data_IF_839730385297
#
_entry.id   IF_839730385297
#
_cell.length_a   1.000
_cell.length_b   1.000
_cell.length_c   1.000
_cell.angle_alpha   90.00
_cell.angle_beta   90.00
_cell.angle_gamma   90.00
#
_symmetry.space_group_name_H-M   'P 1'
#
loop_
_entity.id
_entity.type
_entity.pdbx_description
1 polymer ?
#
# COMPACT_ATOMS: atom_id res chain seq x y z
N UNK A 1 46.55 -43.80 22.19
CA UNK A 1 45.40 -44.93 21.81
C UNK A 1 44.87 -44.82 23.14
N UNK A 2 43.65 -44.09 22.87
CA UNK A 2 42.47 -43.65 23.26
C UNK A 2 41.41 -44.14 22.91
N UNK A 3 40.74 -45.62 23.33
CA UNK A 3 39.38 -46.02 22.53
C UNK A 3 37.55 -45.12 23.49
N UNK A 4 37.90 -44.05 22.58
CA UNK A 4 36.45 -43.30 23.15
C UNK A 4 34.98 -44.11 22.79
N UNK A 5 34.71 -44.98 23.44
CA UNK A 5 33.49 -45.55 23.65
C UNK A 5 32.53 -44.62 23.03
N UNK A 6 31.78 -44.29 21.71
CA UNK A 6 30.79 -43.87 21.51
C UNK A 6 29.43 -44.74 21.88
N UNK A 7 28.75 -44.36 23.12
CA UNK A 7 27.53 -44.79 23.65
C UNK A 7 26.33 -43.89 23.01
N UNK A 8 26.08 -44.40 21.65
CA UNK A 8 24.71 -44.43 20.74
C UNK A 8 23.74 -44.36 21.61
N UNK A 9 23.46 -43.46 22.89
CA UNK A 9 22.16 -43.36 23.51
C UNK A 9 20.67 -43.53 22.14
N UNK A 10 20.47 -44.24 21.98
CA UNK A 10 19.27 -44.76 21.06
C UNK A 10 18.19 -44.04 21.99
N UNK A 11 17.59 -43.01 20.79
CA UNK A 11 16.02 -42.18 21.53
C UNK A 11 15.25 -43.23 21.46
N UNK A 12 14.63 -43.34 23.52
CA UNK A 12 13.88 -43.94 23.21
C UNK A 12 12.37 -43.86 22.74
N UNK A 13 11.76 -45.22 22.29
CA UNK A 13 10.90 -45.42 21.45
C UNK A 13 9.55 -44.36 21.86
N UNK A 14 9.26 -43.87 21.04
CA UNK A 14 7.92 -42.77 20.93
C UNK A 14 7.56 -43.68 20.11
N UNK A 15 6.89 -45.37 20.56
CA UNK A 15 6.14 -46.38 20.62
C UNK A 15 4.98 -46.46 21.14
N UNK A 16 4.05 -45.89 21.29
CA UNK A 16 2.51 -46.11 21.85
C UNK A 16 1.51 -45.43 21.32
N UNK A 17 1.77 -44.42 20.46
CA UNK A 17 0.42 -43.05 20.17
C UNK A 17 0.10 -43.62 18.80
N UNK A 18 0.41 -44.35 18.32
CA UNK A 18 -0.08 -44.45 16.86
C UNK A 18 -1.45 -45.01 16.73
N UNK A 19 -2.47 -45.66 17.90
CA UNK A 19 -3.27 -46.03 17.29
C UNK A 19 -4.66 -44.29 18.05
N UNK A 20 -3.82 -43.94 18.23
CA UNK A 20 -5.07 -42.27 18.34
C UNK A 20 -4.68 -41.92 17.06
N UNK A 21 -3.67 -41.52 16.22
CA UNK A 21 -3.49 -40.77 15.04
C UNK A 21 -4.92 -40.85 14.20
N UNK A 22 -5.38 -42.17 13.88
CA UNK A 22 -6.16 -42.28 12.98
C UNK A 22 -7.90 -41.73 13.30
N UNK A 23 -8.60 -41.69 14.34
CA UNK A 23 -9.53 -40.67 14.64
C UNK A 23 -9.40 -39.76 14.41
N UNK A 24 -8.53 -39.33 14.96
CA UNK A 24 -8.06 -37.69 14.79
C UNK A 24 -7.92 -36.85 13.68
N UNK A 25 -7.25 -37.58 12.47
CA UNK A 25 -7.52 -37.26 11.53
C UNK A 25 -8.52 -37.58 10.54
N UNK A 26 -9.11 -38.63 10.70
CA UNK A 26 -10.58 -38.84 10.10
C UNK A 26 -11.59 -37.86 10.54
N UNK A 27 -11.44 -36.90 12.33
CA UNK A 27 -12.20 -35.97 12.39
C UNK A 27 -11.84 -34.58 11.93
N UNK A 28 -10.79 -34.40 11.61
CA UNK A 28 -10.15 -33.28 10.98
C UNK A 28 -10.78 -32.66 9.66
N UNK A 29 -10.43 -34.39 8.96
CA UNK A 29 -11.37 -34.13 7.73
C UNK A 29 -12.53 -34.28 7.73
N UNK A 30 -13.57 -34.47 8.37
CA UNK A 30 -15.09 -34.37 8.66
C UNK A 30 -15.48 -32.73 9.02
N UNK A 31 -14.43 -32.59 9.76
CA UNK A 31 -14.74 -31.15 10.09
C UNK A 31 -14.42 -30.65 9.20
N UNK A 32 -13.16 -30.46 8.45
CA UNK A 32 -12.81 -29.83 7.27
C UNK A 32 -13.74 -30.12 6.15
N UNK A 33 -14.31 -30.55 5.71
CA UNK A 33 -15.41 -31.11 4.53
C UNK A 33 -16.73 -30.67 5.04
N UNK A 34 -16.95 -30.14 6.17
CA UNK A 34 -18.33 -29.91 6.81
C UNK A 34 -17.85 -28.29 6.31
N UNK A 35 -17.04 -27.81 7.55
CA UNK A 35 -16.17 -26.07 7.19
C UNK A 35 -16.52 -26.00 5.65
N UNK A 36 -15.73 -26.71 5.10
CA UNK A 36 -15.86 -26.07 3.48
C UNK A 36 -17.31 -26.20 2.90
N UNK A 37 -18.19 -26.97 2.92
CA UNK A 37 -19.85 -27.50 2.48
C UNK A 37 -20.46 -26.03 3.61
N UNK A 38 -20.30 -25.11 4.56
CA UNK A 38 -19.99 -24.49 5.05
C UNK A 38 -19.96 -23.07 4.25
N UNK A 39 -19.17 -22.89 3.90
CA UNK A 39 -18.39 -22.00 3.17
C UNK A 39 -18.34 -21.99 1.56
N UNK A 40 -18.52 -22.51 0.75
CA UNK A 40 -19.26 -22.78 -0.38
C UNK A 40 -20.69 -23.54 -0.49
N UNK A 41 -21.03 -23.64 0.37
CA UNK A 41 -22.93 -24.50 0.18
C UNK A 41 -23.99 -23.17 -0.26
N UNK A 42 -23.24 -22.20 -0.27
CA UNK A 42 -24.56 -20.78 -0.60
C UNK A 42 -24.10 -20.12 -2.29
N UNK A 43 -24.57 -21.12 -3.07
CA UNK A 43 -24.19 -20.78 -4.33
C UNK A 43 -25.68 -20.06 -4.58
N UNK A 44 -26.21 -18.82 -4.30
CA UNK A 44 -26.92 -18.02 -4.54
C UNK A 44 -27.66 -17.88 -5.86
N UNK A 45 -29.00 -18.56 -5.77
CA UNK A 45 -29.61 -18.18 -7.44
C UNK A 45 -29.75 -16.66 -8.09
N UNK A 46 -29.41 -16.76 -8.98
CA UNK A 46 -29.31 -15.41 -9.39
C UNK A 46 -30.63 -14.14 -9.25
N UNK A 47 -30.34 -13.54 -8.67
CA UNK A 47 -31.09 -12.15 -8.25
C UNK A 47 -31.35 -11.74 -9.43
N UNK A 48 -32.30 -11.82 -10.01
CA UNK A 48 -33.57 -10.98 -11.27
C UNK A 48 -33.38 -9.51 -10.62
N UNK A 49 -32.31 -8.61 -11.17
CA UNK A 49 -32.90 -7.30 -10.78
C UNK A 49 -34.21 -6.51 -10.80
N UNK A 50 -34.81 -5.91 -9.82
CA UNK A 50 -35.93 -5.07 -10.02
C UNK A 50 -35.24 -3.72 -10.65
N UNK A 51 -36.00 -3.34 -11.71
CA UNK A 51 -35.67 -2.21 -12.84
C UNK A 51 -36.44 -0.87 -11.75
N UNK A 52 -35.95 0.22 -11.61
CA UNK A 52 -36.12 1.36 -10.73
C UNK A 52 -37.37 2.30 -11.88
N UNK A 53 -38.32 2.68 -11.33
CA UNK A 53 -39.54 3.41 -11.45
C UNK A 53 -39.30 5.63 -11.96
N UNK A 54 -38.92 5.74 -12.36
CA UNK A 54 -38.52 7.32 -12.27
C UNK A 54 -39.81 7.94 -11.62
N UNK A 55 -39.31 9.13 -10.93
CA UNK A 55 -39.79 10.52 -10.86
C UNK A 55 -39.96 11.20 -9.41
N UNK A 56 -38.52 12.23 -9.18
CA UNK A 56 -39.29 13.53 -8.65
C UNK A 56 -38.17 14.45 -8.68
N UNK A 57 -38.22 15.30 -9.62
CA UNK A 57 -37.07 16.76 -9.62
C UNK A 57 -37.02 17.46 -8.73
N UNK A 58 -36.08 16.95 -7.65
CA UNK A 58 -35.74 18.22 -6.80
C UNK A 58 -34.62 18.93 -7.08
N UNK A 59 -34.68 20.45 -7.25
CA UNK A 59 -33.63 21.40 -7.49
C UNK A 59 -32.16 21.23 -6.83
N UNK A 60 -31.23 20.46 -7.70
CA UNK A 60 -30.00 20.64 -7.58
C UNK A 60 -29.34 21.83 -6.96
N UNK A 61 -28.72 22.16 -6.24
CA UNK A 61 -27.87 23.36 -5.91
C UNK A 61 -26.94 23.36 -6.46
N UNK A 62 -26.19 24.55 -7.13
CA UNK A 62 -24.93 24.51 -8.03
C UNK A 62 -23.88 23.22 -7.48
N UNK A 63 -23.86 22.39 -8.54
CA UNK A 63 -22.51 21.16 -8.64
C UNK A 63 -21.57 21.95 -9.24
N UNK A 64 -20.92 22.61 -8.88
CA UNK A 64 -19.59 22.92 -9.21
C UNK A 64 -18.60 21.50 -10.07
N UNK A 65 -18.61 21.90 -11.78
CA UNK A 65 -18.05 21.05 -12.84
C UNK A 65 -16.74 20.03 -12.16
N UNK A 66 -16.24 19.50 -11.77
CA UNK A 66 -15.26 19.07 -11.85
C UNK A 66 -14.58 18.34 -12.66
N UNK A 67 -14.79 18.85 -13.78
CA UNK A 67 -13.82 18.18 -15.19
C UNK A 67 -12.48 18.27 -15.05
N UNK A 68 -11.90 18.89 -14.38
CA UNK A 68 -10.23 19.01 -13.82
C UNK A 68 -9.82 17.77 -13.33
N UNK A 69 -10.89 16.38 -13.06
CA UNK A 69 -9.98 15.15 -12.60
C UNK A 69 -9.71 14.43 -14.45
N UNK A 70 -9.62 14.74 -15.27
CA UNK A 70 -9.37 13.99 -16.09
C UNK A 70 -7.83 13.40 -16.24
N UNK A 71 -6.89 14.10 -15.43
CA UNK A 71 -5.73 13.13 -15.20
C UNK A 71 -5.16 12.59 -14.02
N UNK A 72 -6.15 12.28 -13.17
CA UNK A 72 -6.29 11.39 -12.53
C UNK A 72 -6.68 10.27 -12.47
N UNK A 73 -7.04 9.98 -14.00
CA UNK A 73 -7.12 8.73 -14.09
C UNK A 73 -5.99 7.89 -15.03
N UNK A 74 -5.44 8.80 -15.51
CA UNK A 74 -3.71 8.09 -15.87
C UNK A 74 -3.35 7.11 -14.86
N UNK A 75 -3.15 7.86 -13.81
CA UNK A 75 -2.43 6.65 -12.75
C UNK A 75 -3.75 5.54 -12.06
N UNK A 76 -5.21 6.07 -11.79
CA UNK A 76 -6.25 5.55 -11.87
C UNK A 76 -5.95 3.85 -12.82
N UNK A 77 -5.01 4.07 -13.88
CA UNK A 77 -5.13 3.46 -14.99
C UNK A 77 -3.83 2.23 -14.02
N UNK A 78 -2.78 2.84 -14.07
CA UNK A 78 -1.67 1.50 -13.84
C UNK A 78 -2.26 1.26 -11.69
N UNK A 79 -2.82 2.13 -11.50
CA UNK A 79 -3.43 0.98 -9.79
C UNK A 79 -4.64 -0.29 -10.69
N UNK A 80 -5.56 0.54 -11.27
CA UNK A 80 -6.68 -0.16 -11.99
C UNK A 80 -6.37 -1.73 -12.70
N UNK A 81 -5.10 -1.48 -13.10
CA UNK A 81 -4.37 -2.86 -13.53
C UNK A 81 -4.36 -3.95 -12.42
N UNK A 82 -4.24 -3.52 -11.38
CA UNK A 82 -4.31 -4.64 -10.36
C UNK A 82 -5.20 -5.36 -10.32
N UNK A 83 -6.44 -5.11 -11.09
CA UNK A 83 -7.49 -6.73 -11.98
C UNK A 83 -6.61 -7.65 -11.78
N UNK A 84 -7.13 -8.79 -10.99
CA UNK A 84 -6.43 -10.06 -10.59
C UNK A 84 -6.81 -10.59 -11.61
N UNK A 85 -6.88 -10.37 -13.13
CA UNK A 85 -7.41 -11.54 -13.62
C UNK A 85 -6.53 -12.17 -14.86
N UNK A 86 -5.55 -12.34 -14.57
CA UNK A 86 -4.35 -12.93 -15.68
C UNK A 86 -4.59 -14.57 -15.15
N UNK A 87 -5.20 -15.25 -15.54
CA UNK A 87 -5.54 -16.47 -15.56
C UNK A 87 -4.75 -17.68 -14.84
N UNK A 88 -3.92 -17.31 -13.89
CA UNK A 88 -3.18 -18.42 -12.89
C UNK A 88 -3.69 -17.65 -11.41
N UNK A 89 -3.95 -16.01 -11.13
CA UNK A 89 -4.46 -15.73 -10.31
C UNK A 89 -6.03 -16.01 -9.99
N UNK A 90 -6.39 -16.30 -11.42
CA UNK A 90 -8.08 -17.23 -11.39
C UNK A 90 -8.31 -18.52 -10.55
N UNK A 91 -7.67 -19.18 -10.42
CA UNK A 91 -7.36 -20.16 -9.53
C UNK A 91 -7.36 -19.73 -7.84
N UNK A 92 -8.61 -20.00 -7.18
CA UNK A 92 -8.87 -19.54 -6.04
C UNK A 92 -7.80 -20.53 -4.65
N UNK A 93 -7.21 -19.55 -4.23
CA UNK A 93 -5.67 -20.01 -3.42
C UNK A 93 -6.20 -20.90 -2.38
N UNK A 94 -7.28 -21.34 -2.37
CA UNK A 94 -8.16 -22.86 -1.41
C UNK A 94 -7.73 -23.99 -2.24
N UNK A 95 -7.58 -23.89 -4.09
CA UNK A 95 -7.68 -25.00 -4.73
C UNK A 95 -5.98 -25.37 -4.92
N UNK A 96 -4.83 -24.33 -5.11
CA UNK A 96 -3.79 -24.42 -5.15
C UNK A 96 -3.02 -24.71 -3.60
N UNK A 97 -3.37 -24.35 -2.73
CA UNK A 97 -3.25 -24.96 -1.50
C UNK A 97 -3.88 -26.20 -1.55
N UNK A 98 -4.91 -26.90 -1.48
CA UNK A 98 -5.40 -28.02 -1.61
C UNK A 98 -4.87 -29.06 -2.93
N UNK A 99 -4.82 -28.84 -3.79
CA UNK A 99 -3.21 -29.55 -4.39
C UNK A 99 -2.32 -29.44 -4.19
N UNK A 100 -1.90 -28.66 -3.66
CA UNK A 100 -0.21 -28.65 -3.25
C UNK A 100 -0.21 -29.51 -1.60
N UNK A 101 -1.30 -29.69 -0.98
CA UNK A 101 -1.20 -30.65 -0.07
C UNK A 101 -1.26 -32.17 -0.59
N UNK A 102 -1.97 -32.57 -1.74
CA UNK A 102 -2.39 -33.34 -2.65
C UNK A 102 -0.94 -34.27 -3.20
N UNK A 103 -0.18 -33.49 -3.81
CA UNK A 103 0.86 -34.10 -4.48
C UNK A 103 1.65 -34.77 -3.31
N UNK A 104 2.44 -34.12 -1.73
CA UNK A 104 2.95 -34.97 -1.18
C UNK A 104 2.07 -35.71 -0.56
N UNK A 105 0.79 -35.72 -0.07
CA UNK A 105 0.03 -36.93 0.24
C UNK A 105 0.41 -38.11 -0.40
N UNK A 106 -0.21 -37.96 -1.64
CA UNK A 106 0.07 -39.11 -2.71
C UNK A 106 1.78 -39.32 -2.95
N UNK A 107 2.94 -38.81 -2.80
CA UNK A 107 4.37 -39.16 -2.06
C UNK A 107 4.50 -39.63 -1.39
N UNK A 108 4.14 -39.36 0.10
CA UNK A 108 4.27 -39.98 1.41
C UNK A 108 3.62 -41.22 1.56
N UNK A 109 2.06 -41.53 0.92
CA UNK A 109 0.94 -42.93 0.49
C UNK A 109 1.92 -43.51 -0.16
N UNK A 110 2.47 -43.19 -1.35
CA UNK A 110 3.50 -44.37 -2.12
C UNK A 110 4.86 -44.70 -1.39
N UNK A 111 5.74 -43.89 -0.85
CA UNK A 111 6.56 -44.54 0.23
C UNK A 111 6.62 -45.15 0.99
N UNK A 112 5.24 -45.09 2.20
CA UNK A 112 4.39 -45.73 2.95
C UNK A 112 4.61 -47.25 2.21
N UNK A 113 3.71 -47.53 1.16
CA UNK A 113 3.40 -48.88 0.34
C UNK A 113 4.97 -49.17 0.09
N UNK A 114 5.81 -48.48 -0.71
CA UNK A 114 7.03 -48.85 -0.89
C UNK A 114 7.71 -49.85 0.03
N UNK A 115 7.81 -48.66 1.41
CA UNK A 115 8.63 -49.42 2.64
C UNK A 115 7.80 -50.80 3.16
N UNK A 116 6.56 -50.90 2.61
CA UNK A 116 6.34 -52.40 3.50
C UNK A 116 6.70 -53.64 2.33
N UNK A 117 6.42 -53.34 1.19
CA UNK A 117 6.99 -53.68 0.17
C UNK A 117 8.22 -54.43 0.30
N UNK A 118 9.10 -53.92 0.36
CA UNK A 118 10.84 -53.86 0.61
C UNK A 118 11.26 -54.30 2.03
N UNK A 119 10.56 -53.85 2.92
CA UNK A 119 10.72 -54.19 4.30
C UNK A 119 11.39 -53.20 5.06
N UNK A 120 11.82 -51.84 4.24
CA UNK A 120 12.84 -50.80 4.97
C UNK A 120 12.09 -50.19 5.87
N UNK A 121 12.51 -50.11 6.87
CA UNK A 121 11.96 -49.94 7.76
C UNK A 121 12.22 -48.11 8.20
N UNK A 122 13.63 -47.26 7.32
CA UNK A 122 13.87 -45.97 7.66
C UNK A 122 12.72 -45.42 6.83
N UNK A 123 12.27 -46.34 5.67
CA UNK A 123 11.63 -45.51 4.39
C UNK A 123 9.92 -45.65 5.54
N UNK A 124 9.29 -46.31 5.90
CA UNK A 124 8.76 -46.05 6.66
C UNK A 124 8.36 -45.13 8.05
N UNK A 125 9.66 -45.05 8.55
CA UNK A 125 9.61 -43.77 9.41
C UNK A 125 9.86 -42.29 8.97
N UNK A 126 10.23 -42.40 8.16
CA UNK A 126 9.91 -40.89 7.06
C UNK A 126 8.99 -40.66 6.11
N UNK A 127 8.20 -41.86 6.31
CA UNK A 127 6.67 -41.62 5.71
C UNK A 127 5.79 -41.16 6.57
N UNK A 128 6.08 -41.40 7.70
CA UNK A 128 4.98 -41.35 8.94
C UNK A 128 5.48 -40.05 9.39
N UNK A 129 6.92 -39.40 9.64
CA UNK A 129 7.66 -38.39 9.80
C UNK A 129 6.21 -37.11 9.07
N UNK A 130 6.19 -37.59 6.90
CA UNK A 130 6.12 -36.56 6.41
C UNK A 130 4.60 -36.56 6.62
N UNK A 131 3.66 -37.62 6.73
CA UNK A 131 2.66 -37.76 7.17
C UNK A 131 1.97 -36.67 8.26
N UNK A 132 2.68 -36.81 9.48
CA UNK A 132 2.70 -36.26 11.08
C UNK A 132 2.72 -34.37 10.16
N UNK A 133 3.62 -33.98 9.64
CA UNK A 133 4.06 -32.64 8.90
C UNK A 133 3.00 -31.90 7.84
N UNK A 134 2.06 -32.76 7.23
CA UNK A 134 0.99 -32.90 6.19
C UNK A 134 0.12 -32.56 6.92
N UNK A 135 -0.58 -33.18 7.92
CA UNK A 135 -1.74 -32.97 9.00
C UNK A 135 -1.33 -31.63 9.17
N UNK A 136 -0.54 -31.08 10.05
CA UNK A 136 0.03 -29.32 10.54
C UNK A 136 -0.16 -28.39 10.19
N UNK A 137 0.47 -29.14 8.82
CA UNK A 137 0.47 -28.05 7.33
C UNK A 137 -1.19 -27.93 6.82
N UNK A 138 -2.03 -29.12 6.97
CA UNK A 138 -3.49 -28.84 6.71
C UNK A 138 -4.47 -28.29 7.25
N UNK A 139 -4.02 -28.69 8.94
CA UNK A 139 -4.35 -28.16 10.14
C UNK A 139 -4.71 -26.37 10.01
N UNK A 140 -3.16 -26.13 9.42
CA UNK A 140 -2.92 -24.30 9.56
C UNK A 140 -3.84 -23.76 8.44
N UNK A 141 -4.27 -24.30 7.28
CA UNK A 141 -4.27 -24.02 6.30
C UNK A 141 -5.89 -23.92 6.61
N UNK A 142 -6.86 -25.01 7.12
CA UNK A 142 -8.29 -24.89 7.59
C UNK A 142 -8.53 -23.17 8.35
N UNK A 143 -7.25 -23.31 9.53
CA UNK A 143 -7.22 -22.27 10.25
C UNK A 143 -7.27 -20.92 9.64
N UNK A 144 -6.44 -20.63 8.31
CA UNK A 144 -6.63 -19.63 7.90
C UNK A 144 -7.62 -19.27 7.02
N UNK A 145 -8.19 -20.55 6.69
CA UNK A 145 -9.35 -20.47 5.43
C UNK A 145 -10.58 -19.88 6.41
N UNK A 146 -10.71 -20.47 7.67
CA UNK A 146 -11.38 -20.30 8.90
C UNK A 146 -10.98 -18.33 9.07
N UNK A 147 -9.70 -18.17 9.76
CA UNK A 147 -9.25 -16.92 9.81
C UNK A 147 -9.67 -15.65 8.50
N UNK A 148 -9.67 -15.84 7.54
CA UNK A 148 -9.93 -15.07 6.15
C UNK A 148 -11.46 -15.17 5.91
N UNK A 149 -12.61 -16.73 6.08
CA UNK A 149 -13.48 -16.03 6.07
C UNK A 149 -14.44 -15.70 7.28
N UNK A 150 -14.21 -15.46 7.81
CA UNK A 150 -14.90 -15.14 9.32
C UNK A 150 -14.49 -13.13 9.05
N UNK A 151 -13.25 -12.77 8.23
CA UNK A 151 -13.34 -11.40 7.59
C UNK A 151 -14.36 -10.99 6.57
N UNK A 152 -14.70 -12.15 5.54
CA UNK A 152 -14.92 -11.46 4.29
C UNK A 152 -16.82 -12.02 4.58
N UNK A 153 -17.24 -12.18 5.76
CA UNK A 153 -18.81 -12.12 6.03
C UNK A 153 -19.82 -11.41 5.26
N UNK A 154 -20.04 -12.06 4.17
CA UNK A 154 -20.74 -11.69 3.19
C UNK A 154 -22.39 -11.58 2.92
N UNK A 155 -22.90 -11.34 3.94
CA UNK A 155 -23.91 -10.80 3.83
C UNK A 155 -23.46 -9.12 4.30
N UNK A 156 -23.81 -8.79 2.68
CA UNK A 156 -23.98 -6.91 2.97
C UNK A 156 -24.88 -6.24 3.93
N UNK A 157 -26.03 -7.16 4.66
CA UNK A 157 -27.17 -6.64 5.29
C UNK A 157 -26.55 -6.74 7.03
N UNK A 158 -25.62 -7.62 7.35
CA UNK A 158 -25.07 -7.61 8.56
C UNK A 158 -24.54 -6.75 8.62
N UNK A 159 -25.05 -5.30 9.69
CA UNK A 159 -24.22 -4.42 10.50
C UNK A 159 -23.64 -5.00 11.69
N UNK A 160 -22.99 -6.12 11.56
CA UNK A 160 -21.87 -6.37 12.45
C UNK A 160 -20.74 -5.51 12.72
N UNK A 161 -20.81 -4.37 13.54
CA UNK A 161 -20.33 -3.13 13.70
C UNK A 161 -19.67 -3.14 12.98
N UNK A 162 -18.55 -1.84 12.13
CA UNK A 162 -17.12 -2.22 12.15
C UNK A 162 -16.43 -1.16 12.82
N UNK A 163 -16.36 -1.58 14.10
CA UNK A 163 -16.01 -1.00 15.49
C UNK A 163 -14.91 -1.03 15.79
N UNK A 164 -13.95 -1.69 14.86
CA UNK A 164 -12.28 -1.79 15.27
C UNK A 164 -12.28 -0.95 14.06
N UNK A 165 -12.59 -0.33 13.00
CA UNK A 165 -12.16 0.77 12.46
C UNK A 165 -13.21 1.73 11.73
N UNK A 166 -13.70 2.21 13.17
CA UNK A 166 -15.82 2.78 12.47
C UNK A 166 -15.03 4.38 12.06
N UNK A 167 -13.66 4.41 11.14
CA UNK A 167 -13.64 5.84 10.73
C UNK A 167 -12.86 5.58 9.35
N UNK A 168 -12.72 4.11 8.72
CA UNK A 168 -12.11 4.52 7.20
C UNK A 168 -13.13 4.84 6.20
N UNK A 169 -14.54 4.89 6.33
CA UNK A 169 -15.59 5.45 6.36
C UNK A 169 -15.76 6.65 5.43
N UNK A 170 -14.43 7.81 5.63
CA UNK A 170 -15.60 8.99 5.42
C UNK A 170 -14.10 9.88 4.57
N UNK A 171 -14.35 9.80 3.07
CA UNK A 171 -13.74 11.25 2.12
C UNK A 171 -14.58 10.93 1.12
N UNK A 172 -14.65 9.42 0.78
CA UNK A 172 -15.38 9.28 -0.76
C UNK A 172 -16.78 8.53 -1.23
N UNK A 173 -17.21 8.06 0.15
CA UNK A 173 -17.87 7.23 0.43
C UNK A 173 -17.55 5.29 0.17
N UNK A 174 -16.51 5.33 -0.87
CA UNK A 174 -16.29 4.06 -1.05
C UNK A 174 -15.96 2.96 0.29
N UNK A 175 -16.60 2.47 0.44
CA UNK A 175 -16.30 1.44 1.66
C UNK A 175 -15.12 0.35 1.10
N UNK A 176 -14.69 0.03 2.12
CA UNK A 176 -13.23 -0.88 1.88
C UNK A 176 -13.62 -2.12 2.38
N UNK A 177 -14.23 -3.22 2.21
CA UNK A 177 -14.55 -4.10 2.19
C UNK A 177 -13.13 -5.58 2.85
N UNK A 178 -12.10 -5.11 2.16
CA UNK A 178 -10.97 -5.89 2.67
C UNK A 178 -9.94 -5.14 3.54
N UNK A 179 -8.96 -5.36 4.46
CA UNK A 179 -7.93 -4.89 4.99
C UNK A 179 -6.80 -4.12 3.87
N UNK A 180 -6.75 -5.05 2.50
CA UNK A 180 -5.85 -4.92 1.50
C UNK A 180 -6.55 -3.68 0.42
N UNK A 181 -7.95 -3.36 0.20
CA UNK A 181 -8.36 -2.33 -0.16
C UNK A 181 -8.42 -1.10 -0.18
N UNK A 182 -8.28 -1.19 1.83
CA UNK A 182 -7.93 -0.13 2.36
C UNK A 182 -6.75 0.15 2.44
N UNK A 183 -5.92 -0.34 2.36
CA UNK A 183 -4.22 -0.20 2.13
C UNK A 183 -4.12 0.48 1.17
N UNK A 184 -4.75 -0.62 -0.40
CA UNK A 184 -4.83 0.61 -1.50
C UNK A 184 -5.52 1.96 -1.49
N UNK A 185 -6.51 1.93 -0.63
CA UNK A 185 -6.92 3.38 -0.98
C UNK A 185 -6.35 4.62 0.08
N UNK A 186 -5.23 4.51 0.71
CA UNK A 186 -4.40 5.56 1.62
C UNK A 186 -3.23 5.12 0.59
N UNK A 187 -2.18 4.84 -0.32
CA UNK A 187 -1.42 4.95 -1.12
C UNK A 187 -2.01 5.85 -2.41
N UNK A 188 -3.33 5.30 -2.70
CA UNK A 188 -4.16 6.01 -3.87
C UNK A 188 -4.00 7.86 -3.30
N UNK A 189 -4.48 7.61 -1.81
CA UNK A 189 -4.72 9.25 -1.09
C UNK A 189 -3.53 9.59 -1.03
N UNK A 190 -2.68 9.15 -0.86
CA UNK A 190 -1.32 9.69 -0.20
C UNK A 190 -0.48 10.21 -1.73
N UNK A 191 -0.43 9.46 -2.83
CA UNK A 191 0.15 9.85 -3.91
C UNK A 191 -0.58 11.03 -4.83
N UNK A 192 -2.01 10.76 -4.48
CA UNK A 192 -2.90 12.16 -4.58
C UNK A 192 -2.45 13.72 -3.90
N UNK A 193 -2.12 13.63 -2.86
CA UNK A 193 -1.57 14.82 -2.23
C UNK A 193 -0.06 15.00 -2.76
N UNK A 194 0.85 14.05 -2.42
CA UNK A 194 1.94 14.46 -3.41
C UNK A 194 1.97 14.98 -4.88
N UNK A 195 1.24 14.65 -5.11
CA UNK A 195 0.94 15.28 -6.90
C UNK A 195 0.40 16.80 -6.36
N UNK A 196 -0.45 16.77 -5.91
CA UNK A 196 -1.08 18.06 -5.70
C UNK A 196 -0.11 19.25 -5.25
N UNK A 197 0.99 18.63 -4.19
CA UNK A 197 2.24 19.42 -3.41
C UNK A 197 3.17 19.60 -4.82
N UNK A 198 3.14 19.26 -5.86
CA UNK A 198 4.30 18.77 -6.78
C UNK A 198 3.95 19.46 -7.61
N UNK A 199 2.75 19.51 -8.40
CA UNK A 199 1.92 20.23 -9.20
C UNK A 199 1.72 21.80 -8.54
N UNK A 200 1.60 22.01 -7.18
CA UNK A 200 1.49 23.40 -6.82
C UNK A 200 3.29 23.93 -6.97
N UNK A 201 4.00 23.26 -6.28
CA UNK A 201 5.21 23.76 -6.40
C UNK A 201 6.09 23.61 -7.88
N UNK A 202 5.85 23.23 -8.28
CA UNK A 202 5.89 23.07 -10.02
C UNK A 202 5.78 24.59 -11.08
N UNK A 203 4.77 24.81 -10.28
CA UNK A 203 3.65 26.09 -10.91
C UNK A 203 4.98 27.42 -10.41
N UNK A 204 4.87 27.10 -8.61
CA UNK A 204 5.76 28.30 -8.03
C UNK A 204 7.62 28.45 -8.67
N UNK A 205 7.35 27.24 -9.22
CA UNK A 205 9.18 27.23 -9.57
C UNK A 205 8.87 27.99 -10.91
N UNK A 206 8.25 27.67 -11.76
CA UNK A 206 7.87 28.50 -12.66
C UNK A 206 7.60 29.67 -12.72
N UNK A 207 6.54 30.28 -11.74
CA UNK A 207 6.91 31.58 -11.75
C UNK A 207 7.51 32.64 -11.16
N UNK A 208 8.77 31.83 -10.29
CA UNK A 208 9.95 32.20 -9.53
C UNK A 208 10.95 32.29 -10.86
N UNK A 209 11.15 31.43 -11.52
CA UNK A 209 11.60 31.47 -12.94
C UNK A 209 11.66 32.74 -14.12
N UNK A 210 10.36 33.12 -14.20
CA UNK A 210 10.04 34.18 -14.53
C UNK A 210 10.75 35.16 -14.18
N UNK A 211 10.04 35.25 -12.98
CA UNK A 211 10.36 36.72 -11.88
C UNK A 211 11.97 36.87 -11.64
N UNK A 212 12.52 35.48 -11.81
CA UNK A 212 14.22 35.71 -11.77
C UNK A 212 14.79 36.21 -13.05
N UNK A 213 14.46 36.29 -14.56
CA UNK A 213 14.60 36.55 -15.16
C UNK A 213 15.03 38.17 -15.40
N UNK A 214 15.89 38.54 -15.35
CA UNK A 214 16.06 40.14 -14.83
C UNK A 214 15.50 41.01 -15.97
N UNK A 215 14.69 42.10 -15.79
CA UNK A 215 13.83 42.95 -16.83
C UNK A 215 14.63 44.52 -17.67
N UNK A 216 15.27 44.09 -18.38
CA UNK A 216 16.15 45.57 -19.06
C UNK A 216 15.37 45.73 -19.54
N UNK A 217 15.30 46.68 -19.10
CA UNK A 217 14.55 48.48 -19.58
C UNK A 217 15.76 49.31 -20.60
N UNK A 218 15.87 49.36 -21.60
CA UNK A 218 16.25 50.24 -22.36
C UNK A 218 15.67 51.35 -23.34
N UNK A 219 15.74 52.70 -22.46
CA UNK A 219 15.17 54.20 -22.85
C UNK A 219 16.18 54.75 -23.79
N UNK A 220 15.92 54.23 -24.91
CA UNK A 220 17.02 55.17 -26.03
C UNK A 220 18.14 55.53 -26.06
N UNK A 221 19.04 54.93 -25.38
CA UNK A 221 20.31 55.28 -25.41
C UNK A 221 21.16 54.87 -23.80
N UNK A 222 20.57 54.74 -22.72
CA UNK A 222 21.04 54.17 -21.43
C UNK A 222 20.06 52.64 -21.23
N UNK A 223 20.81 51.92 -20.97
CA UNK A 223 20.05 50.51 -20.46
C UNK A 223 19.86 50.21 -18.50
N UNK A 224 18.92 50.08 -18.01
CA UNK A 224 18.84 49.45 -16.53
C UNK A 224 18.44 48.43 -16.85
N UNK A 225 19.21 47.46 -16.22
CA UNK A 225 18.88 46.26 -16.02
C UNK A 225 18.44 45.87 -14.55
N UNK A 226 17.40 45.51 -14.00
CA UNK A 226 16.91 45.24 -12.82
C UNK A 226 17.42 43.59 -12.48
N UNK A 227 17.69 43.02 -12.14
CA UNK A 227 18.01 41.62 -11.61
C UNK A 227 17.63 41.20 -10.08
N UNK A 228 16.22 40.63 -10.62
CA UNK A 228 15.45 39.97 -8.81
C UNK A 228 16.22 38.55 -8.43
N UNK A 229 16.84 38.15 -9.83
CA UNK A 229 17.18 36.57 -9.60
C UNK A 229 18.10 36.16 -8.24
N UNK A 230 19.51 37.22 -7.64
CA UNK A 230 20.13 36.88 -6.50
C UNK A 230 19.26 36.58 -5.60
N UNK A 231 18.19 38.00 -5.48
CA UNK A 231 17.27 38.06 -4.10
C UNK A 231 16.42 36.52 -4.21
N UNK A 232 15.92 36.14 -4.99
CA UNK A 232 14.98 35.08 -5.83
C UNK A 232 15.85 33.30 -5.30
N UNK A 233 17.23 33.55 -5.25
CA UNK A 233 18.14 32.44 -5.40
C UNK A 233 17.83 31.24 -4.64
N UNK A 234 17.80 31.89 -2.94
CA UNK A 234 17.40 30.93 -2.04
C UNK A 234 15.75 30.39 -2.13
N UNK A 235 14.52 30.85 -2.74
CA UNK A 235 13.29 30.29 -2.78
C UNK A 235 13.62 29.53 -3.96
N UNK A 236 14.15 29.72 -4.97
CA UNK A 236 14.26 28.74 -6.30
C UNK A 236 15.46 27.43 -5.66
N UNK A 237 15.98 27.90 -5.16
CA UNK A 237 16.83 26.39 -4.72
C UNK A 237 16.27 25.82 -3.53
N UNK A 238 15.46 25.94 -2.49
CA UNK A 238 14.78 25.05 -1.64
C UNK A 238 13.35 24.91 -2.86
N UNK A 239 12.43 25.72 -3.00
CA UNK A 239 11.44 24.87 -4.09
C UNK A 239 12.29 23.96 -4.99
N UNK A 240 13.26 23.62 -5.61
CA UNK A 240 13.86 22.66 -6.47
C UNK A 240 14.28 21.28 -5.75
N UNK A 241 14.66 21.50 -4.40
CA UNK A 241 14.93 20.54 -3.59
C UNK A 241 13.78 19.57 -3.38
N UNK A 242 12.62 20.97 -2.91
CA UNK A 242 11.65 20.07 -2.54
C UNK A 242 10.78 19.08 -3.72
N UNK A 243 10.94 19.51 -5.08
CA UNK A 243 10.45 19.27 -6.24
C UNK A 243 11.24 18.03 -6.52
N UNK A 244 12.39 17.73 -6.31
CA UNK A 244 13.34 16.65 -6.04
C UNK A 244 12.56 15.21 -5.03
N UNK A 245 12.87 15.83 -3.72
CA UNK A 245 12.06 15.32 -3.07
C UNK A 245 10.72 14.28 -3.15
N UNK A 246 9.44 15.56 -3.52
CA UNK A 246 8.10 15.25 -3.70
C UNK A 246 8.51 13.78 -5.43
N UNK A 247 9.25 14.50 -6.45
CA UNK A 247 9.44 13.33 -7.31
C UNK A 247 10.09 11.64 -6.82
N UNK A 248 10.81 11.84 -5.57
CA UNK A 248 10.93 10.45 -5.08
C UNK A 248 10.07 9.97 -4.50
N UNK A 249 9.61 11.14 -3.59
CA UNK A 249 8.04 10.24 -2.90
C UNK A 249 7.14 9.80 -3.65
N UNK A 250 6.78 10.45 -4.58
CA UNK A 250 6.01 9.74 -5.81
C UNK A 250 6.75 8.43 -6.08
N UNK A 251 7.99 8.46 -6.71
CA UNK A 251 8.22 7.08 -6.98
C UNK A 251 8.46 5.99 -5.91
N UNK A 252 8.31 5.93 -4.79
CA UNK A 252 8.37 5.59 -3.57
C UNK A 252 6.72 5.27 -3.19
N UNK A 253 6.36 6.07 -3.65
CA UNK A 253 4.56 5.41 -3.39
C UNK A 253 4.04 4.27 -4.24
N UNK A 254 4.25 4.67 -5.33
CA UNK A 254 3.74 3.66 -6.80
C UNK A 254 4.75 2.23 -6.18
N UNK A 255 5.86 2.55 -6.13
CA UNK A 255 6.86 0.78 -5.37
C UNK A 255 5.76 0.28 -4.43
N UNK A 256 5.40 1.02 -3.49
CA UNK A 256 4.12 0.62 -2.17
C UNK A 256 3.03 0.11 -2.88
N UNK A 257 2.58 0.81 -3.96
CA UNK A 257 1.06 0.28 -4.79
C UNK A 257 1.15 -0.98 -5.47
N UNK A 258 2.38 -1.16 -5.88
CA UNK A 258 3.04 -2.39 -7.18
C UNK A 258 3.37 -3.08 -5.83
N UNK A 259 3.74 -3.18 -4.61
CA UNK A 259 4.04 -3.99 -3.66
C UNK A 259 2.72 -5.16 -2.83
N UNK A 260 1.89 -4.03 -2.66
CA UNK A 260 0.78 -4.31 -2.35
C UNK A 260 0.21 -5.03 -3.19
N UNK A 261 -0.14 -5.13 -4.62
CA UNK A 261 -1.14 -5.62 -5.68
C UNK A 261 -0.01 -6.90 -5.77
N UNK A 262 1.22 -7.12 -6.16
CA UNK A 262 2.49 -8.31 -5.47
C UNK A 262 2.12 -9.38 -4.42
N UNK A 263 1.78 -8.74 -3.54
CA UNK A 263 0.91 -9.06 -2.38
C UNK A 263 0.07 -9.94 -2.14
N UNK A 264 -1.07 -9.17 -2.91
CA UNK A 264 -2.08 -9.97 -3.00
C UNK A 264 -2.73 -10.74 -3.76
N UNK A 265 -1.53 -10.98 -5.01
CA UNK A 265 -1.68 -11.55 -5.61
C UNK A 265 -0.79 -12.62 -5.58
N UNK A 266 0.17 -12.98 -5.16
CA UNK A 266 1.48 -13.93 -5.41
C UNK A 266 1.32 -14.73 -4.29
N UNK A 267 1.77 -13.63 -3.14
CA UNK A 267 2.08 -14.63 -2.18
C UNK A 267 0.86 -15.60 -1.01
N UNK A 268 -0.54 -15.54 -1.29
CA UNK A 268 -1.27 -16.63 -0.67
C UNK A 268 -1.15 -17.33 -1.71
N UNK A 269 -1.74 -16.80 -3.29
CA UNK A 269 -1.33 -18.07 -4.21
C UNK A 269 -0.88 -19.26 -4.84
N UNK A 270 0.42 -18.73 -4.63
CA UNK A 270 2.22 -19.04 -4.93
C UNK A 270 2.87 -19.19 -3.87
N UNK A 271 3.12 -18.59 -2.79
CA UNK A 271 3.98 -18.88 -2.08
C UNK A 271 3.40 -19.83 -0.95
N UNK A 272 2.26 -19.63 -0.38
CA UNK A 272 1.77 -20.75 0.65
C UNK A 272 1.69 -21.76 0.31
N UNK A 273 1.33 -22.40 -1.28
CA UNK A 273 1.30 -23.99 -1.92
C UNK A 273 2.75 -24.61 -1.75
N UNK A 274 3.53 -23.43 -2.99
CA UNK A 274 5.23 -23.75 -2.30
C UNK A 274 5.94 -23.76 -1.15
N UNK A 275 5.44 -23.20 -0.12
CA UNK A 275 5.99 -23.17 1.08
C UNK A 275 5.30 -24.58 1.98
N UNK A 276 4.22 -24.97 1.80
CA UNK A 276 3.47 -26.32 2.03
C UNK A 276 4.11 -27.36 1.51
N UNK A 277 4.66 -27.38 0.38
CA UNK A 277 5.34 -28.29 -0.66
C UNK A 277 6.88 -28.51 -0.11
N UNK A 278 7.50 -27.67 -0.07
CA UNK A 278 8.61 -27.59 0.76
C UNK A 278 9.05 -28.26 2.31
N UNK A 279 7.71 -27.82 2.99
CA UNK A 279 7.60 -27.95 4.51
C UNK A 279 7.62 -29.83 4.47
N UNK A 280 6.93 -30.43 3.06
CA UNK A 280 6.90 -32.03 3.48
C UNK A 280 8.46 -33.04 3.24
N UNK A 281 9.54 -31.73 2.41
CA UNK A 281 10.67 -32.66 2.33
C UNK A 281 11.68 -32.31 3.60
N UNK A 282 12.30 -33.51 4.20
CA UNK A 282 12.76 -33.66 5.43
C UNK A 282 14.81 -32.18 5.12
N UNK A 283 14.42 -31.87 4.13
CA UNK A 283 15.71 -30.98 3.80
C UNK A 283 14.86 -29.83 3.47
N UNK A 284 13.87 -29.49 2.85
CA UNK A 284 14.09 -28.01 2.89
C UNK A 284 12.55 -27.30 3.87
N UNK A 285 12.30 -28.57 4.96
CA UNK A 285 11.12 -28.20 5.55
C UNK A 285 11.37 -26.65 6.34
N UNK A 286 12.45 -26.44 6.93
CA UNK A 286 13.01 -25.11 8.12
C UNK A 286 12.32 -23.76 6.77
N UNK A 287 13.27 -23.67 5.31
CA UNK A 287 12.28 -22.96 4.48
C UNK A 287 11.14 -23.15 3.82
N UNK A 288 10.10 -23.97 4.00
CA UNK A 288 9.19 -24.05 3.54
C UNK A 288 8.29 -23.14 4.92
N UNK A 289 8.68 -23.83 6.13
CA UNK A 289 8.32 -23.12 6.90
C UNK A 289 8.54 -21.73 7.14
N UNK A 290 9.68 -21.14 6.76
CA UNK A 290 9.40 -20.07 6.85
C UNK A 290 8.81 -18.62 5.27
N UNK A 291 9.03 -19.53 4.16
CA UNK A 291 8.36 -18.91 3.17
C UNK A 291 6.84 -19.11 3.31
N UNK A 292 5.96 -19.65 4.41
CA UNK A 292 4.76 -20.16 4.73
C UNK A 292 4.25 -19.05 5.91
N UNK A 293 5.35 -18.39 6.83
CA UNK A 293 5.34 -17.34 7.71
C UNK A 293 5.78 -16.07 7.18
N UNK A 294 6.22 -15.73 5.74
CA UNK A 294 6.62 -14.64 5.11
C UNK A 294 5.71 -14.51 4.49
N UNK A 295 4.68 -15.58 3.38
CA UNK A 295 3.40 -15.40 3.10
C UNK A 295 1.73 -14.62 4.08
N UNK A 296 2.37 -15.05 5.05
CA UNK A 296 0.82 -14.92 6.05
C UNK A 296 1.32 -13.44 6.59
N UNK A 297 2.24 -13.15 7.48
CA UNK A 297 2.97 -11.67 7.23
C UNK A 297 3.07 -10.42 6.53
N UNK A 298 3.11 -10.96 5.12
CA UNK A 298 2.80 -10.11 4.34
C UNK A 298 1.43 -10.11 3.90
N UNK A 299 0.92 -11.04 3.92
CA UNK A 299 -0.98 -10.85 3.91
C UNK A 299 -1.49 -10.33 4.59
N UNK A 300 -1.19 -10.50 5.64
CA UNK A 300 -1.91 -9.81 7.34
C UNK A 300 -1.49 -8.48 7.21
N UNK A 301 -0.74 -8.58 8.31
CA UNK A 301 0.62 -7.99 8.96
C UNK A 301 0.61 -6.58 8.08
N UNK A 302 1.08 -6.62 6.93
CA UNK A 302 1.49 -5.24 6.13
C UNK A 302 0.48 -4.24 5.56
N UNK A 303 -0.93 -4.90 5.01
CA UNK A 303 -2.27 -4.12 4.81
C UNK A 303 -2.61 -3.73 5.93
N UNK A 304 -1.91 -4.00 7.02
CA UNK A 304 -3.28 -3.48 8.00
C UNK A 304 -1.92 -2.40 8.88
N UNK A 305 -0.71 -2.66 9.03
CA UNK A 305 0.18 -1.00 9.01
C UNK A 305 -0.15 0.07 8.51
N UNK A 306 -0.35 -0.74 7.18
CA UNK A 306 -0.81 0.90 6.04
C UNK A 306 -1.87 1.59 6.83
N UNK A 307 -3.17 0.80 7.18
CA UNK A 307 -4.11 1.09 7.48
C UNK A 307 -3.74 2.07 9.02
N UNK A 308 -3.14 1.70 9.69
CA UNK A 308 -1.99 1.99 10.89
C UNK A 308 -1.72 3.26 10.64
N UNK A 309 -1.20 3.51 9.30
CA UNK A 309 -0.27 4.41 9.03
C UNK A 309 -1.48 5.69 8.70
N UNK A 310 -2.36 5.10 8.02
CA UNK A 310 -3.75 6.06 7.64
C UNK A 310 -3.95 6.56 8.82
N UNK A 311 -4.22 5.73 9.84
CA UNK A 311 -4.87 6.61 11.01
C UNK A 311 -3.82 7.38 11.86
N UNK A 312 -2.60 7.36 11.96
CA UNK A 312 -1.43 8.35 12.21
C UNK A 312 -1.92 9.77 11.43
N UNK A 313 -1.64 9.40 10.29
CA UNK A 313 -1.50 10.72 8.99
C UNK A 313 -2.43 11.56 8.87
N UNK A 314 -4.37 10.74 9.17
CA UNK A 314 -5.30 11.26 9.51
C UNK A 314 -5.58 11.64 11.30
N UNK A 315 -4.54 11.33 12.07
CA UNK A 315 -4.62 11.96 13.22
C UNK A 315 -4.08 13.75 13.08
N UNK A 316 -2.89 13.48 12.50
CA UNK A 316 -2.03 14.68 12.83
C UNK A 316 -2.83 15.86 11.62
N UNK A 317 -3.40 15.59 10.57
CA UNK A 317 -4.08 16.21 9.25
C UNK A 317 -5.28 16.43 9.63
N UNK A 318 -6.56 15.78 10.45
CA UNK A 318 -7.88 16.07 10.28
C UNK A 318 -8.34 15.75 9.12
N UNK A 319 -9.51 16.70 8.84
CA UNK A 319 -9.61 16.65 7.22
C UNK A 319 -9.15 17.21 6.66
N UNK A 320 -8.25 18.38 6.67
CA UNK A 320 -7.55 18.63 6.00
C UNK A 320 -6.55 17.92 5.14
N UNK A 321 -6.26 16.42 5.33
CA UNK A 321 -5.92 15.37 4.89
C UNK A 321 -6.65 14.91 3.16
N UNK A 322 -8.16 15.57 3.20
CA UNK A 322 -8.99 14.72 2.08
C UNK A 322 -8.41 15.74 0.91
N UNK A 323 -9.00 17.03 1.32
CA UNK A 323 -8.93 18.24 -0.07
C UNK A 323 -7.21 18.80 0.50
N UNK A 324 -6.23 18.77 0.01
CA UNK A 324 -4.98 19.53 0.12
C UNK A 324 -5.45 21.31 -0.67
N UNK A 325 -6.67 21.26 -1.77
CA UNK A 325 -6.96 22.07 -1.82
C UNK A 325 -7.82 23.10 -1.49
N UNK A 326 -8.27 22.51 0.30
CA UNK A 326 -9.32 23.40 0.65
C UNK A 326 -8.61 24.16 1.71
N UNK A 327 -7.10 23.75 2.04
CA UNK A 327 -6.41 24.33 2.91
C UNK A 327 -5.80 25.83 2.36
N UNK A 328 -5.82 25.88 0.80
CA UNK A 328 -5.40 26.63 -0.03
C UNK A 328 -6.76 27.20 -0.62
N UNK A 329 -7.69 28.27 0.28
CA UNK A 329 -8.19 29.37 -0.12
C UNK A 329 -7.94 29.90 -1.09
N UNK A 330 -7.46 29.09 -2.48
CA UNK A 330 -6.99 29.51 -3.68
C UNK A 330 -7.88 30.54 -5.00
N UNK A 331 -9.26 30.83 -4.24
CA UNK A 331 -9.72 31.87 -4.81
C UNK A 331 -9.13 33.59 -4.69
N UNK A 332 -8.56 33.64 -3.36
CA UNK A 332 -8.21 34.75 -2.68
C UNK A 332 -6.54 35.44 -3.77
N UNK A 333 -6.24 33.95 -4.05
CA UNK A 333 -4.66 33.93 -4.66
C UNK A 333 -4.80 34.06 -5.90
N UNK A 334 -5.60 33.24 -7.04
CA UNK A 334 -6.32 33.68 -8.07
C UNK A 334 -6.76 34.70 -8.27
N UNK A 335 -7.69 35.56 -7.55
CA UNK A 335 -8.28 36.43 -7.83
C UNK A 335 -7.40 37.64 -7.87
N UNK A 336 -6.46 37.90 -7.39
CA UNK A 336 -5.01 38.60 -6.89
C UNK A 336 -4.46 38.14 -8.26
N UNK A 337 -4.16 37.83 -8.73
CA UNK A 337 -3.43 37.23 -9.83
C UNK A 337 -4.25 37.54 -11.25
N UNK A 338 -5.71 37.09 -11.42
CA UNK A 338 -6.10 37.38 -12.42
C UNK A 338 -6.65 38.73 -12.54
N UNK A 339 -7.00 39.93 -11.19
CA UNK A 339 -6.87 41.49 -11.32
C UNK A 339 -5.80 41.86 -11.62
N UNK A 340 -4.57 41.08 -11.42
CA UNK A 340 -3.48 41.82 -11.96
C UNK A 340 -3.28 41.60 -13.48
N UNK A 341 -3.05 40.49 -13.88
CA UNK A 341 -2.90 40.19 -15.12
C UNK A 341 -3.74 41.01 -16.44
N UNK A 342 -5.37 41.04 -15.74
CA UNK A 342 -6.27 42.07 -16.67
C UNK A 342 -6.38 42.97 -15.98
N UNK A 343 -5.98 43.90 -15.32
CA UNK A 343 -5.36 45.23 -14.79
C UNK A 343 -3.82 45.56 -15.80
N UNK A 344 -2.66 44.42 -15.90
CA UNK A 344 -1.77 44.60 -16.66
C UNK A 344 -1.91 45.25 -18.28
N UNK A 345 -3.08 43.74 -18.74
CA UNK A 345 -3.03 43.47 -20.20
C UNK A 345 -4.52 44.51 -20.41
N UNK A 346 -5.43 44.87 -19.33
CA UNK A 346 -7.16 44.92 -20.26
C UNK A 346 -6.36 46.64 -20.67
N UNK A 347 -5.55 47.00 -20.08
CA UNK A 347 -5.33 48.83 -20.46
C UNK A 347 -3.88 49.64 -21.45
N UNK A 348 -4.78 48.85 -22.25
CA UNK A 348 -3.78 49.11 -23.98
C UNK A 348 -3.80 50.40 -24.47
N UNK A 349 -4.82 51.30 -24.24
CA UNK A 349 -5.21 52.50 -25.03
C UNK A 349 -3.99 53.76 -24.86
N UNK A 350 -3.21 54.30 -24.49
CA UNK A 350 -2.73 55.49 -24.63
C UNK A 350 -1.50 55.30 -23.56
N UNK A 351 0.30 56.14 -24.66
CA UNK A 351 1.01 56.35 -24.25
C UNK A 351 1.29 57.38 -23.08
N UNK A 352 0.60 58.16 -22.46
CA UNK A 352 0.72 58.55 -21.16
C UNK A 352 -0.09 57.68 -20.08
N UNK A 353 -0.58 56.47 -20.06
CA UNK A 353 -1.28 55.43 -19.19
C UNK A 353 0.13 54.77 -19.40
N UNK A 354 1.17 54.65 -20.00
CA UNK A 354 2.46 54.05 -19.70
C UNK A 354 3.22 54.50 -19.33
N UNK A 355 3.91 56.17 -19.16
CA UNK A 355 4.70 56.63 -18.58
C UNK A 355 3.96 56.68 -17.34
N UNK A 356 2.95 56.79 -16.83
CA UNK A 356 2.44 56.74 -15.71
C UNK A 356 2.53 55.34 -14.53
N UNK A 357 2.20 54.48 -15.79
CA UNK A 357 2.37 53.13 -15.00
C UNK A 357 4.27 53.02 -14.88
N UNK A 358 4.95 53.21 -15.55
CA UNK A 358 6.37 53.03 -15.56
C UNK A 358 6.50 53.49 -13.96
N UNK A 359 6.18 55.13 -13.66
CA UNK A 359 6.65 55.02 -12.29
C UNK A 359 5.89 54.77 -11.21
N UNK A 360 4.24 54.57 -11.36
CA UNK A 360 3.82 53.58 -10.63
C UNK A 360 4.59 52.10 -10.28
N UNK A 361 5.26 51.79 -11.79
CA UNK A 361 5.91 50.29 -11.63
C UNK A 361 7.16 50.15 -10.55
N UNK A 362 7.66 51.47 -9.95
CA UNK A 362 8.52 51.90 -9.55
C UNK A 362 8.45 52.13 -7.92
N UNK A 363 7.16 52.72 -7.54
CA UNK A 363 6.96 52.36 -6.22
C UNK A 363 6.12 50.98 -5.79
N UNK A 364 5.07 50.39 -6.99
CA UNK A 364 4.77 48.95 -6.61
C UNK A 364 5.42 48.34 -6.51
N UNK A 365 6.72 48.21 -6.88
CA UNK A 365 7.65 47.21 -6.62
C UNK A 365 8.57 47.25 -5.19
N UNK A 366 8.44 48.55 -4.61
CA UNK A 366 8.48 48.16 -3.31
C UNK A 366 7.38 47.94 -2.43
N UNK A 367 6.26 48.26 -2.35
CA UNK A 367 5.26 47.44 -1.93
C UNK A 367 4.65 46.45 -1.76
N UNK A 368 5.23 45.95 -2.98
CA UNK A 368 5.43 44.58 -3.45
C UNK A 368 6.19 43.86 -2.60
N UNK A 369 7.38 43.67 -2.58
CA UNK A 369 8.85 43.40 -1.66
C UNK A 369 7.53 43.30 -0.46
N UNK A 370 7.21 44.35 -0.07
CA UNK A 370 6.55 44.41 1.74
C UNK A 370 5.37 43.01 1.80
N UNK A 371 4.57 43.62 0.26
CA UNK A 371 3.42 42.49 0.54
C UNK A 371 3.93 40.99 0.48
N UNK A 372 4.63 40.39 -0.54
CA UNK A 372 5.26 39.28 -0.53
C UNK A 372 6.18 38.49 0.46
N UNK A 373 6.76 39.50 1.41
CA UNK A 373 7.70 38.85 2.56
C UNK A 373 6.21 38.59 3.77
N UNK A 374 5.42 39.60 3.65
CA UNK A 374 4.08 39.33 4.10
C UNK A 374 3.16 38.20 4.16
N UNK A 375 2.62 37.71 2.81
CA UNK A 375 1.89 37.31 2.20
C UNK A 375 2.30 35.68 1.98
N UNK A 376 3.32 36.40 0.86
CA UNK A 376 3.92 34.53 0.15
C UNK A 376 5.02 33.74 1.24
N UNK A 377 5.49 34.54 2.34
CA UNK A 377 6.58 34.12 3.25
C UNK A 377 5.59 33.09 3.82
N UNK A 378 4.86 33.29 5.04
CA UNK A 378 4.03 32.20 5.56
C UNK A 378 3.48 31.23 4.88
N UNK A 379 3.00 31.51 3.66
CA UNK A 379 2.39 30.46 2.80
C UNK A 379 3.25 29.89 1.96
N UNK A 380 4.75 29.87 1.57
CA UNK A 380 5.77 28.71 1.10
C UNK A 380 6.10 28.36 2.47
N UNK A 381 6.32 28.51 3.81
CA UNK A 381 7.06 28.01 4.94
C UNK A 381 5.56 26.85 5.38
N UNK A 382 4.41 27.46 5.01
CA UNK A 382 3.27 26.37 5.42
C UNK A 382 3.65 25.13 4.54
N UNK A 383 3.32 25.59 3.21
CA UNK A 383 3.63 24.43 1.62
C UNK A 383 5.05 23.58 2.11
N UNK A 384 5.92 24.17 2.50
CA UNK A 384 7.36 23.56 2.84
C UNK A 384 7.30 22.50 3.81
N UNK A 385 6.73 23.02 5.00
CA UNK A 385 6.71 22.52 6.24
C UNK A 385 5.82 20.92 5.65
N UNK A 386 4.41 20.78 4.85
CA UNK A 386 3.54 20.04 4.63
C UNK A 386 4.23 18.98 3.82
N UNK A 387 5.41 19.35 2.63
CA UNK A 387 5.50 18.78 1.49
C UNK A 387 6.73 18.12 1.95
N UNK A 388 7.53 18.42 3.41
CA UNK A 388 8.78 17.94 3.71
C UNK A 388 8.18 16.75 4.73
N UNK A 389 6.90 16.96 5.43
CA UNK A 389 6.58 15.98 6.30
C UNK A 389 5.80 14.71 5.49
N UNK A 390 4.97 14.85 4.13
CA UNK A 390 4.84 14.28 3.47
C UNK A 390 6.15 13.29 2.81
N UNK A 391 7.16 13.66 2.21
CA UNK A 391 8.36 13.20 1.75
C UNK A 391 9.68 12.53 2.90
N UNK A 392 9.35 12.91 4.19
CA UNK A 392 10.36 12.43 4.95
C UNK A 392 9.58 11.00 5.99
N UNK A 393 8.41 11.62 6.22
CA UNK A 393 7.53 11.33 7.38
C UNK A 393 6.78 9.86 6.46
N UNK A 394 5.94 10.24 5.93
CA UNK A 394 5.30 9.59 5.23
C UNK A 394 5.46 8.83 3.80
N UNK A 395 6.40 8.82 2.88
CA UNK A 395 7.54 8.59 1.93
C UNK A 395 8.47 7.43 2.64
N UNK A 396 9.36 8.39 3.06
CA UNK A 396 10.53 7.64 4.13
C UNK A 396 10.78 6.42 5.24
N UNK A 397 9.87 7.07 6.44
CA UNK A 397 10.27 6.60 8.07
C UNK A 397 8.92 5.82 7.70
N UNK A 398 7.60 5.93 7.10
CA UNK A 398 6.59 5.14 7.64
C UNK A 398 6.81 3.41 7.43
N UNK A 399 7.45 3.66 5.72
CA UNK A 399 7.24 2.71 5.40
C UNK A 399 8.18 1.67 5.55
N UNK A 400 10.18 2.05 6.21
CA UNK A 400 10.63 1.26 6.78
C UNK A 400 10.41 0.66 7.93
N UNK A 401 10.01 1.21 8.86
CA UNK A 401 8.97 1.06 10.23
C UNK A 401 8.03 -0.36 9.30
N UNK A 402 6.93 -0.14 8.73
CA UNK A 402 5.90 -0.67 8.44
C UNK A 402 6.57 -2.43 7.42
N UNK A 403 7.61 -2.02 6.74
CA UNK A 403 8.98 -3.59 6.67
C UNK A 403 9.48 -4.49 8.09
N UNK A 404 9.76 -3.51 8.60
CA UNK A 404 10.58 -3.65 9.89
C UNK A 404 9.88 -4.92 10.49
N UNK A 405 8.24 -3.94 10.81
CA UNK A 405 7.34 -4.82 11.92
C UNK A 405 7.15 -6.10 11.04
N UNK A 406 6.84 -5.89 10.17
CA UNK A 406 6.08 -6.73 8.85
C UNK A 406 7.44 -8.18 8.84
N UNK A 407 8.18 -8.08 8.82
CA UNK A 407 9.52 -8.88 8.70
C UNK A 407 9.91 -9.52 10.22
N UNK A 408 9.53 -8.49 10.85
CA UNK A 408 9.65 -9.45 12.61
C UNK A 408 8.70 -10.56 13.21
N UNK A 409 7.26 -9.96 12.46
CA UNK A 409 6.24 -10.55 12.50
C UNK A 409 6.82 -12.28 11.56
N UNK A 410 7.00 -12.28 10.80
CA UNK A 410 7.24 -12.91 10.04
C UNK A 410 8.43 -13.79 10.38
N UNK A 411 9.50 -13.60 11.16
CA UNK A 411 10.75 -14.24 12.18
C UNK A 411 9.49 -15.13 12.98
N UNK A 412 9.05 -14.19 14.08
CA UNK A 412 8.14 -14.98 15.42
C UNK A 412 7.42 -16.13 14.70
N UNK A 413 6.66 -15.44 14.06
CA UNK A 413 5.71 -16.85 13.05
C UNK A 413 6.90 -18.09 12.60
N UNK A 414 7.71 -17.65 12.22
CA UNK A 414 8.34 -18.97 11.32
C UNK A 414 9.12 -19.67 12.79
N UNK A 415 9.41 -19.18 13.79
CA UNK A 415 9.85 -19.50 15.04
C UNK A 415 8.59 -20.54 15.58
N UNK A 416 7.74 -20.22 15.43
CA UNK A 416 6.33 -20.90 16.01
C UNK A 416 6.08 -22.55 15.05
N UNK A 417 6.40 -22.21 13.92
CA UNK A 417 6.14 -23.08 12.93
C UNK A 417 7.70 -24.20 12.28
N UNK A 418 8.55 -23.50 14.11
CA UNK A 418 9.59 -24.85 14.32
C UNK A 418 10.82 -24.36 13.53
N UNK A 419 10.92 -23.47 12.66
CA UNK A 419 12.29 -23.16 11.80
C UNK A 419 12.76 -22.11 12.54
N UNK A 420 14.13 -22.38 12.70
CA UNK A 420 15.04 -21.34 13.22
C UNK A 420 15.94 -20.72 11.78
N UNK A 421 15.39 -19.78 10.80
CA UNK A 421 16.36 -18.83 10.61
C UNK A 421 16.46 -17.64 10.73
N UNK A 422 18.24 -18.01 10.97
CA UNK A 422 18.56 -16.57 11.19
C UNK A 422 18.32 -15.88 10.05
N UNK A 423 18.16 -14.65 10.12
CA UNK A 423 17.74 -13.75 9.32
C UNK A 423 19.24 -12.74 9.53
N UNK A 424 20.06 -13.07 10.24
CA UNK A 424 21.67 -12.27 10.53
C UNK A 424 22.02 -12.28 9.23
N UNK A 425 22.00 -13.05 7.79
CA UNK A 425 22.35 -12.93 6.79
C UNK A 425 21.69 -11.37 5.85
N UNK A 426 20.44 -11.67 5.75
CA UNK A 426 19.51 -10.62 5.24
C UNK A 426 19.47 -9.52 6.08
N UNK A 427 19.88 -9.43 7.35
CA UNK A 427 20.15 -7.55 8.05
C UNK A 427 21.69 -7.40 7.84
N UNK A 428 22.10 -7.94 6.96
CA UNK A 428 23.67 -7.51 6.23
C UNK A 428 23.30 -6.64 5.27
N UNK A 429 21.86 -7.04 3.86
CA UNK A 429 22.12 -6.65 2.79
C UNK A 429 21.06 -5.71 3.00
N UNK A 430 20.40 -5.11 3.97
CA UNK A 430 19.65 -3.77 3.92
C UNK A 430 20.89 -3.26 4.69
#
# INVERSE_FOLDING_TARGET
MMNKKRETKHPAGIGANSKLLLPTVLLLLVIGSALFQLTFGQGGTPSTSPTPASTTTAAQPFSVDYSYIDNVYFYQGLLTECNMNTGIANMSWIETALLALLIPAGIAALGYMLSKYFQLGRLSQWSMDAIYHLIISAVMVVLLVAYLGFGSSSNPNSKLNPSLIPHLTDVAGEHADTSMQAGMLYIQKVQHNLFAYYFMLSTMNMALSVLSQGVTIRPMMFGLTFNLGPMLAPLLHTTTMLLNGLQLGLAATIIYGMSLCFIGNYFLSVFLPVGIMLRTFYFTRDVGAFVIAIALSFYIVYPLLLNLNYLIVNAHYGEAFTDPLSLFKFSGFMTAISSFVVGFFGAAGSLWALAYKLLIIGVLKMSFAVMYVIFVGPFLYRMFEEAMYYVIIVCGVLPIINIFITLSCARELSKLMGAEISLAPLSRFI
#
